data_IF_782617187868
#
_entry.id   IF_782617187868
#
_cell.length_a   1.000
_cell.length_b   1.000
_cell.length_c   1.000
_cell.angle_alpha   90.00
_cell.angle_beta   90.00
_cell.angle_gamma   90.00
#
_symmetry.space_group_name_H-M   'P 1'
#
loop_
_entity.id
_entity.type
_entity.pdbx_description
1 polymer ?
#
# COMPACT_ATOMS: atom_id res chain seq x y z
N UNK A 1 -30.60 -23.69 37.12
CA UNK A 1 -28.99 -23.60 37.30
C UNK A 1 -28.70 -23.78 35.58
N UNK A 2 -27.99 -22.66 35.86
CA UNK A 2 -26.99 -22.20 35.26
C UNK A 2 -26.04 -20.85 35.77
N UNK A 3 -24.96 -20.78 36.93
CA UNK A 3 -24.47 -19.66 36.78
C UNK A 3 -23.39 -19.33 36.09
N UNK A 4 -22.84 -18.74 35.61
CA UNK A 4 -22.76 -17.10 36.24
C UNK A 4 -22.13 -16.26 35.22
N UNK A 5 -22.48 -14.99 34.29
CA UNK A 5 -22.01 -14.27 34.25
C UNK A 5 -21.22 -12.70 35.49
N UNK A 6 -19.86 -13.37 35.34
CA UNK A 6 -18.72 -13.05 36.09
C UNK A 6 -18.70 -11.67 35.60
N UNK A 7 -19.23 -10.37 36.23
CA UNK A 7 -18.76 -9.08 35.58
C UNK A 7 -17.60 -9.09 36.74
N UNK A 8 -16.21 -8.86 35.69
CA UNK A 8 -15.40 -8.48 36.35
C UNK A 8 -15.42 -7.37 35.36
N UNK A 9 -15.64 -5.85 35.74
CA UNK A 9 -15.57 -4.66 34.97
C UNK A 9 -14.18 -4.15 34.82
N UNK A 10 -13.42 -4.98 34.05
CA UNK A 10 -12.14 -4.60 33.23
C UNK A 10 -12.66 -4.44 31.26
N UNK A 11 -12.47 -3.25 30.78
CA UNK A 11 -13.15 -3.01 29.76
C UNK A 11 -11.52 -3.79 29.46
N UNK A 12 -11.75 -4.59 27.75
CA UNK A 12 -10.48 -5.20 27.67
C UNK A 12 -9.74 -4.29 27.01
N UNK A 13 -7.97 -4.33 27.63
CA UNK A 13 -7.19 -3.26 26.81
C UNK A 13 -7.66 -2.95 25.69
N UNK A 14 -7.48 -1.27 25.63
CA UNK A 14 -7.20 -0.67 23.98
C UNK A 14 -6.44 -1.66 23.42
N UNK A 15 -7.12 -2.48 22.22
CA UNK A 15 -6.45 -2.69 21.62
C UNK A 15 -5.32 -1.82 20.76
N UNK A 16 -4.33 -1.78 21.17
CA UNK A 16 -3.13 -0.55 20.91
C UNK A 16 -2.88 -1.36 19.18
N UNK A 17 -3.98 -0.67 18.62
CA UNK A 17 -3.27 -0.57 17.21
C UNK A 17 -2.27 0.68 16.97
N UNK A 18 -1.75 0.28 16.50
CA UNK A 18 -0.77 1.39 16.29
C UNK A 18 -0.53 1.19 15.31
N UNK A 19 -1.48 2.50 15.14
CA UNK A 19 -1.43 3.33 13.75
C UNK A 19 -0.36 3.46 13.02
N UNK A 20 0.15 2.91 11.53
CA UNK A 20 0.92 3.23 11.32
C UNK A 20 1.07 5.12 11.08
N UNK A 21 2.67 5.67 11.23
CA UNK A 21 2.94 7.21 11.02
C UNK A 21 2.72 7.27 9.89
N UNK A 22 2.81 8.90 9.13
CA UNK A 22 2.58 8.91 7.82
C UNK A 22 3.95 8.50 7.40
N UNK A 23 5.39 8.93 7.83
CA UNK A 23 6.31 8.80 7.23
C UNK A 23 7.05 7.23 7.08
N UNK A 24 6.26 6.02 7.87
CA UNK A 24 6.07 4.49 7.30
C UNK A 24 5.36 4.32 6.41
N UNK A 25 4.50 4.80 6.57
CA UNK A 25 3.50 4.96 5.20
C UNK A 25 3.77 5.27 3.97
N UNK A 26 4.31 6.16 3.92
CA UNK A 26 5.15 7.12 2.81
C UNK A 26 6.39 6.15 2.55
N UNK A 27 6.84 5.62 3.48
CA UNK A 27 8.35 4.95 2.96
C UNK A 27 7.69 3.32 2.05
N UNK A 28 6.66 3.40 3.14
CA UNK A 28 6.05 1.07 2.85
C UNK A 28 5.86 1.67 1.12
N UNK A 29 4.77 2.86 0.86
CA UNK A 29 4.37 2.72 -0.35
C UNK A 29 5.07 3.23 -1.53
N UNK A 30 5.90 3.69 -1.12
CA UNK A 30 7.35 4.55 -2.32
C UNK A 30 7.88 3.46 -2.34
N UNK A 31 8.22 2.07 -1.30
CA UNK A 31 8.26 0.81 -1.58
C UNK A 31 8.06 0.16 -2.56
N UNK A 32 7.01 -0.09 -2.45
CA UNK A 32 5.90 -0.88 -2.76
C UNK A 32 5.86 -0.73 -4.44
N UNK A 33 5.58 0.94 -4.87
CA UNK A 33 6.07 1.43 -6.12
C UNK A 33 6.78 1.03 -6.72
N UNK A 34 8.36 1.44 -5.93
CA UNK A 34 9.61 1.56 -6.67
C UNK A 34 9.89 -0.49 -7.07
N UNK A 35 9.52 -1.17 -6.08
CA UNK A 35 9.34 -2.74 -6.16
C UNK A 35 8.15 -3.13 -7.38
N UNK A 36 7.50 -2.88 -7.73
CA UNK A 36 6.55 -3.06 -8.50
C UNK A 36 7.38 -2.54 -10.23
N UNK A 37 7.58 -1.77 -10.35
CA UNK A 37 8.74 -0.85 -11.12
C UNK A 37 10.14 -1.89 -11.94
N UNK A 38 10.56 -1.88 -10.24
CA UNK A 38 11.62 -3.10 -10.92
C UNK A 38 11.50 -4.01 -11.74
N UNK A 39 10.09 -5.18 -11.43
CA UNK A 39 9.63 -6.24 -11.80
C UNK A 39 9.38 -5.97 -13.47
N UNK A 40 8.56 -5.10 -13.82
CA UNK A 40 8.63 -4.50 -15.19
C UNK A 40 10.26 -4.64 -15.71
N UNK A 41 11.21 -3.71 -15.17
CA UNK A 41 12.10 -3.54 -15.61
C UNK A 41 13.17 -5.06 -15.83
N UNK A 42 13.04 -5.83 -14.85
CA UNK A 42 13.86 -7.29 -14.83
C UNK A 42 13.08 -8.00 -15.47
N UNK A 43 11.66 -7.78 -15.83
CA UNK A 43 11.06 -8.61 -17.52
C UNK A 43 11.59 -8.14 -18.57
N UNK A 44 11.46 -6.82 -18.74
CA UNK A 44 11.99 -6.28 -19.81
C UNK A 44 13.32 -6.54 -20.31
N UNK A 45 14.11 -6.68 -19.64
CA UNK A 45 15.98 -6.70 -18.95
C UNK A 45 16.06 -8.16 -19.35
N UNK A 46 15.19 -9.11 -19.32
CA UNK A 46 15.54 -10.96 -19.82
C UNK A 46 15.07 -10.62 -21.56
N UNK A 47 14.94 -9.95 -22.06
CA UNK A 47 14.98 -9.60 -23.52
C UNK A 47 13.62 -10.84 -23.86
N UNK A 48 12.10 -10.70 -23.00
CA UNK A 48 11.34 -11.32 -23.85
C UNK A 48 10.71 -11.70 -24.98
N UNK A 49 10.12 -12.56 -25.75
CA UNK A 49 9.84 -12.26 -27.13
C UNK A 49 8.04 -11.80 -27.24
N UNK A 50 7.94 -10.34 -27.56
CA UNK A 50 7.20 -9.63 -27.51
C UNK A 50 6.47 -10.12 -28.81
N UNK A 51 6.65 -11.09 -29.53
CA UNK A 51 5.77 -11.93 -30.41
C UNK A 51 4.69 -12.71 -29.77
N UNK A 52 5.77 -13.16 -28.13
CA UNK A 52 4.67 -14.45 -27.84
C UNK A 52 3.49 -13.24 -26.93
N UNK A 53 2.10 -13.34 -27.36
CA UNK A 53 0.61 -13.11 -26.88
C UNK A 53 0.69 -12.85 -24.97
N UNK A 54 1.73 -14.19 -24.57
CA UNK A 54 1.60 -14.34 -22.89
C UNK A 54 2.60 -13.29 -22.38
N UNK A 55 3.38 -12.98 -23.52
CA UNK A 55 4.86 -12.26 -22.55
C UNK A 55 4.15 -10.34 -22.38
N UNK A 56 3.16 -10.37 -23.57
CA UNK A 56 2.48 -9.08 -23.94
C UNK A 56 1.78 -8.56 -22.47
N UNK A 57 0.82 -9.87 -22.45
CA UNK A 57 -0.36 -9.55 -21.22
C UNK A 57 0.38 -10.08 -19.84
N UNK A 58 1.27 -10.52 -19.70
CA UNK A 58 2.17 -10.63 -18.74
C UNK A 58 2.79 -9.08 -18.43
N UNK A 59 3.29 -8.68 -19.84
CA UNK A 59 3.93 -6.77 -19.17
C UNK A 59 2.85 -6.11 -18.85
N UNK A 60 1.60 -6.14 -19.57
CA UNK A 60 0.73 -5.31 -19.16
C UNK A 60 0.07 -5.56 -17.52
N UNK A 61 0.24 -6.74 -16.89
CA UNK A 61 -0.39 -7.23 -15.87
C UNK A 61 0.98 -6.63 -14.94
N UNK A 62 1.94 -6.38 -14.86
CA UNK A 62 3.08 -5.73 -14.53
C UNK A 62 3.11 -4.34 -14.64
N UNK A 63 2.90 -3.79 -15.60
CA UNK A 63 2.74 -2.46 -15.55
C UNK A 63 1.59 -1.91 -15.16
N UNK A 64 0.19 -2.38 -14.81
CA UNK A 64 -0.77 -2.32 -13.87
C UNK A 64 -0.93 -2.20 -13.18
N UNK A 65 -0.02 -3.04 -12.33
CA UNK A 65 -0.10 -3.46 -11.32
C UNK A 65 1.35 -2.04 -10.52
N UNK A 66 1.78 -2.01 -11.51
CA UNK A 66 3.26 -0.54 -11.06
C UNK A 66 2.75 0.27 -11.07
N UNK A 67 1.56 0.79 -11.88
CA UNK A 67 1.11 1.86 -11.83
C UNK A 67 -0.09 2.30 -10.55
N UNK A 68 -1.16 0.94 -10.65
CA UNK A 68 -1.71 1.15 -9.29
C UNK A 68 -0.99 1.56 -7.91
N UNK A 69 0.32 0.46 -8.01
CA UNK A 69 1.47 0.98 -6.79
C UNK A 69 1.49 2.28 -6.54
N UNK A 70 1.93 3.22 -7.62
CA UNK A 70 2.31 4.10 -7.45
C UNK A 70 0.92 5.39 -7.59
N UNK A 71 0.27 5.15 -8.36
CA UNK A 71 -1.75 5.84 -7.72
C UNK A 71 -1.25 5.32 -5.98
N UNK A 72 -1.53 4.55 -5.74
CA UNK A 72 -1.89 4.91 -4.06
C UNK A 72 -0.71 5.44 -2.98
N UNK A 73 0.53 5.35 -4.06
CA UNK A 73 1.40 6.54 -3.18
C UNK A 73 1.02 8.18 -3.27
N UNK A 74 0.93 8.30 -4.73
CA UNK A 74 0.51 9.58 -5.10
C UNK A 74 -0.96 10.06 -4.08
N UNK A 75 -1.79 9.53 -4.30
CA UNK A 75 -3.25 9.24 -3.50
C UNK A 75 -2.99 9.47 -2.04
N UNK A 76 -2.11 9.11 -1.24
CA UNK A 76 -1.63 9.12 -0.10
C UNK A 76 -1.03 10.46 0.00
N UNK A 77 -0.13 10.91 -0.53
CA UNK A 77 0.44 12.53 -0.60
C UNK A 77 -0.55 13.17 -0.72
N UNK A 78 -1.45 13.24 -1.27
CA UNK A 78 -2.37 14.34 -1.91
C UNK A 78 -3.84 14.23 -0.66
N UNK A 79 -3.80 13.06 -0.30
CA UNK A 79 -4.94 13.17 1.09
C UNK A 79 -4.01 13.69 2.26
N UNK A 80 -2.54 13.57 2.62
CA UNK A 80 -1.96 13.99 3.44
C UNK A 80 -1.77 15.41 3.57
N UNK A 81 -1.71 16.08 2.06
CA UNK A 81 -0.80 17.71 2.18
C UNK A 81 -3.15 18.05 2.12
N UNK A 82 -3.77 17.45 1.32
CA UNK A 82 -5.34 18.20 1.79
C UNK A 82 -5.76 18.44 3.19
N UNK A 83 -4.93 17.39 3.67
CA UNK A 83 -5.45 17.67 5.47
C UNK A 83 -4.60 18.24 6.58
N UNK A 84 -3.50 18.37 5.82
CA UNK A 84 -2.59 19.53 6.10
C UNK A 84 -3.88 20.77 6.81
N UNK A 85 -3.24 21.67 8.22
CA UNK A 85 -3.92 22.55 8.31
C UNK A 85 -3.06 23.90 7.60
N UNK A 86 -3.69 24.88 6.57
CA UNK A 86 -3.63 26.05 6.42
C UNK A 86 -1.98 27.14 7.00
N UNK A 87 -0.99 26.91 6.73
CA UNK A 87 0.01 27.73 7.13
C UNK A 87 -0.68 29.51 7.53
N UNK A 88 -0.88 29.49 8.78
CA UNK A 88 -0.78 30.89 9.57
C UNK A 88 -0.25 31.66 8.28
N UNK A 89 -0.79 32.45 7.94
CA UNK A 89 -0.25 33.59 7.17
C UNK A 89 -0.50 34.97 8.31
#
# INVERSE_FOLDING_TARGET
>A
MHLAYLSTGELPPPEVTMYETSRERHMRLSLSAAAAWKEVHDFMAKDPDMGDVKNQDLLFRLQSAADQAAWAYWENVDEEDANAEPDEV
#
